data_IF_746555795500
#
_entry.id   IF_746555795500
#
_cell.length_a   1.000
_cell.length_b   1.000
_cell.length_c   1.000
_cell.angle_alpha   90.00
_cell.angle_beta   90.00
_cell.angle_gamma   90.00
#
_symmetry.space_group_name_H-M   'P 1'
#
loop_
_entity.id
_entity.type
_entity.pdbx_description
1 polymer ?
#
# COMPACT_ATOMS: atom_id res chain seq x y z
N UNK A 1 -2.42 -10.03 28.05
CA UNK A 1 -2.38 -8.64 27.86
C UNK A 1 -2.22 -8.07 26.30
N UNK A 2 -3.56 -7.40 26.01
CA UNK A 2 -3.95 -6.84 24.82
C UNK A 2 -3.38 -5.61 24.26
N UNK A 3 -2.62 -5.88 22.97
CA UNK A 3 -2.15 -4.49 22.30
C UNK A 3 -2.71 -4.72 21.14
N UNK A 4 -2.73 -3.21 20.74
CA UNK A 4 -2.94 -3.29 19.46
C UNK A 4 -2.54 -1.85 18.85
N UNK A 5 -1.79 -1.88 17.85
CA UNK A 5 -1.22 -0.49 16.85
C UNK A 5 -1.42 -0.63 15.46
N UNK A 6 -2.20 0.50 14.72
CA UNK A 6 -2.39 0.88 14.04
C UNK A 6 -1.83 2.10 13.19
N UNK A 7 -1.31 2.19 11.94
CA UNK A 7 -0.54 2.96 11.09
C UNK A 7 -2.14 3.80 10.56
N UNK A 8 -2.47 2.47 9.49
CA UNK A 8 -3.24 3.17 8.09
C UNK A 8 -4.52 2.08 8.02
N UNK A 9 -5.68 2.42 7.68
CA UNK A 9 -6.21 1.53 6.72
C UNK A 9 -5.70 0.01 6.36
N UNK A 10 -5.73 -1.14 6.81
CA UNK A 10 -5.61 -2.68 6.30
C UNK A 10 -4.12 -2.68 6.73
N UNK A 11 -3.28 -1.77 7.81
CA UNK A 11 -1.88 -1.86 8.37
C UNK A 11 -1.82 -1.43 9.37
N UNK A 12 -2.03 -3.08 9.72
CA UNK A 12 -2.21 -2.69 11.56
C UNK A 12 -1.28 -4.05 12.20
N UNK A 13 -1.29 -4.15 13.65
CA UNK A 13 -0.49 -5.27 13.86
C UNK A 13 -1.73 -5.04 14.72
N UNK A 14 -1.84 -6.84 16.06
CA UNK A 14 -2.65 -6.49 17.25
C UNK A 14 -1.99 -8.13 17.98
N UNK A 15 -2.27 -8.04 19.76
CA UNK A 15 -1.66 -9.38 20.15
C UNK A 15 -2.65 -9.49 21.11
N UNK A 16 -3.20 -10.66 20.90
CA UNK A 16 -4.85 -10.80 22.47
C UNK A 16 -4.28 -11.67 22.96
N UNK A 17 -4.40 -12.04 24.11
CA UNK A 17 -4.18 -12.85 25.25
C UNK A 17 -4.60 -14.13 24.82
N UNK A 18 -3.76 -15.19 24.67
CA UNK A 18 -3.60 -16.53 24.41
C UNK A 18 -3.52 -16.85 22.95
N UNK A 19 -3.53 -15.60 21.83
CA UNK A 19 -3.29 -15.71 20.83
C UNK A 19 -1.97 -15.56 20.24
N UNK A 20 -1.55 -16.07 18.97
CA UNK A 20 0.06 -15.38 18.39
C UNK A 20 -0.48 -13.90 18.21
N UNK A 21 0.32 -13.34 17.76
CA UNK A 21 0.26 -12.25 17.18
C UNK A 21 -0.14 -12.01 15.80
N UNK A 22 -0.92 -10.89 15.05
CA UNK A 22 -1.80 -10.84 13.94
C UNK A 22 -1.04 -9.72 13.32
N UNK A 23 -0.25 -9.57 12.27
CA UNK A 23 0.06 -8.59 11.33
C UNK A 23 -0.70 -8.59 10.16
N UNK A 24 -0.91 -7.31 9.93
CA UNK A 24 -1.93 -6.97 8.38
C UNK A 24 -1.48 -5.77 7.70
N UNK A 25 -0.77 -6.05 6.51
CA UNK A 25 -0.16 -5.54 5.45
C UNK A 25 -0.89 -5.71 4.45
N UNK A 26 -2.24 -5.17 4.06
CA UNK A 26 -2.69 -5.29 2.37
C UNK A 26 -1.61 -4.95 1.40
N UNK A 27 -1.48 -5.78 0.34
CA UNK A 27 -0.44 -5.47 -0.63
C UNK A 27 1.00 -5.83 -0.52
N UNK A 28 1.09 -6.38 0.60
CA UNK A 28 2.46 -7.38 0.97
C UNK A 28 2.56 -8.32 0.78
N UNK A 29 3.22 -9.18 0.94
CA UNK A 29 3.40 -10.95 0.72
C UNK A 29 3.55 -11.35 2.18
N UNK A 30 3.19 -12.53 2.57
CA UNK A 30 2.89 -13.04 3.92
C UNK A 30 4.01 -12.79 4.74
N UNK A 31 5.33 -13.61 3.86
CA UNK A 31 6.40 -14.00 3.78
C UNK A 31 7.39 -12.63 4.25
N UNK A 32 6.76 -11.74 3.25
CA UNK A 32 7.74 -10.15 4.01
C UNK A 32 7.04 -9.45 5.24
N UNK A 33 6.08 -9.88 5.55
CA UNK A 33 5.15 -9.73 6.73
C UNK A 33 5.93 -10.44 7.92
N UNK A 34 6.26 -11.94 8.19
CA UNK A 34 6.87 -12.78 8.86
C UNK A 34 8.10 -12.35 9.25
N UNK A 35 8.84 -12.11 8.04
CA UNK A 35 10.25 -12.11 8.23
C UNK A 35 10.47 -10.71 9.11
N UNK A 36 10.25 -9.44 8.43
CA UNK A 36 10.55 -7.86 8.96
C UNK A 36 10.15 -6.99 8.63
N UNK A 37 9.01 -5.93 8.62
CA UNK A 37 8.16 -5.23 8.11
C UNK A 37 8.87 -4.01 8.76
N UNK A 38 10.47 -4.16 8.87
CA UNK A 38 11.33 -2.98 9.74
C UNK A 38 11.21 -1.63 8.61
N UNK A 39 11.53 -1.75 7.40
CA UNK A 39 11.61 -1.08 6.38
C UNK A 39 10.41 -0.61 5.58
N UNK A 40 10.18 0.86 4.98
CA UNK A 40 8.93 1.34 4.35
C UNK A 40 9.13 0.80 2.96
N UNK A 41 10.30 0.02 2.28
CA UNK A 41 10.48 -0.29 1.45
C UNK A 41 11.06 -1.55 0.96
N UNK A 42 10.21 -2.33 0.32
CA UNK A 42 10.85 -3.85 0.23
C UNK A 42 10.72 -4.29 -1.62
N UNK A 43 11.78 -4.71 -1.38
CA UNK A 43 12.08 -6.17 -2.66
C UNK A 43 10.79 -6.92 -2.93
N UNK A 44 10.03 -7.36 -3.68
CA UNK A 44 9.14 -8.24 -4.02
C UNK A 44 8.55 -9.07 -5.09
N UNK A 45 9.14 -9.85 -5.45
CA UNK A 45 8.61 -10.54 -7.01
C UNK A 45 7.06 -10.61 -6.55
N UNK A 46 6.39 -10.22 -7.93
CA UNK A 46 5.30 -10.10 -8.09
C UNK A 46 4.93 -10.52 -9.58
N UNK A 47 4.00 -11.24 -9.83
CA UNK A 47 3.01 -11.91 -11.18
C UNK A 47 2.27 -10.56 -11.48
N UNK A 48 2.35 -10.24 -12.07
CA UNK A 48 1.65 -9.26 -13.14
C UNK A 48 1.20 -9.26 -14.70
N UNK A 49 0.53 -9.22 -14.93
CA UNK A 49 -0.15 -8.91 -16.48
C UNK A 49 -0.14 -7.67 -17.11
N UNK A 50 0.31 -7.52 -18.55
CA UNK A 50 0.51 -6.64 -19.14
C UNK A 50 0.21 -6.67 -20.61
N UNK A 51 -0.28 -6.25 -21.21
CA UNK A 51 -1.04 -6.71 -22.72
C UNK A 51 -1.64 -7.86 -22.83
N UNK A 52 -2.03 -8.71 -21.61
CA UNK A 52 -2.49 -9.86 -21.68
C UNK A 52 -1.36 -11.25 -21.82
N UNK A 53 0.11 -10.70 -21.46
CA UNK A 53 1.29 -11.57 -21.66
C UNK A 53 1.62 -11.47 -19.62
N UNK A 54 2.11 -12.43 -18.93
CA UNK A 54 2.65 -12.87 -17.47
C UNK A 54 3.51 -12.75 -17.37
N UNK A 55 4.06 -11.99 -16.64
CA UNK A 55 5.08 -11.72 -16.09
C UNK A 55 5.66 -11.83 -14.34
N UNK A 56 7.02 -12.00 -14.30
CA UNK A 56 7.55 -12.44 -12.96
C UNK A 56 8.21 -10.91 -12.91
N UNK A 57 8.06 -9.99 -11.95
CA UNK A 57 8.89 -8.64 -12.09
C UNK A 57 9.19 -8.32 -10.27
N UNK A 58 10.39 -8.02 -10.34
CA UNK A 58 10.77 -7.28 -9.21
C UNK A 58 10.32 -5.88 -8.80
N UNK A 59 9.71 -5.93 -7.92
CA UNK A 59 9.02 -4.67 -7.98
C UNK A 59 9.64 -3.90 -6.06
N UNK A 60 9.83 -2.65 -5.92
CA UNK A 60 9.79 -2.03 -4.85
C UNK A 60 8.73 -1.69 -4.36
N UNK A 61 8.05 -2.11 -3.58
CA UNK A 61 6.74 -1.78 -2.58
C UNK A 61 7.15 -1.09 -1.15
N UNK A 62 6.26 -0.18 -1.16
CA UNK A 62 5.86 0.41 0.45
C UNK A 62 5.45 -0.64 1.20
N UNK A 63 6.12 -0.68 2.16
CA UNK A 63 5.79 -1.77 3.00
C UNK A 63 4.84 -1.37 4.43
N UNK A 64 5.71 -0.36 4.76
CA UNK A 64 5.61 0.22 5.87
C UNK A 64 4.94 1.85 5.96
N UNK A 65 4.18 2.38 6.04
CA UNK A 65 4.22 3.85 6.12
C UNK A 65 2.74 3.92 6.43
N UNK A 66 2.54 5.16 7.25
CA UNK A 66 0.99 5.72 7.57
C UNK A 66 0.34 6.42 6.97
N UNK A 67 0.66 6.76 5.52
CA UNK A 67 -0.06 7.70 4.88
C UNK A 67 -1.08 6.92 4.04
N UNK A 68 -2.22 7.50 4.10
CA UNK A 68 -2.96 6.66 3.26
C UNK A 68 -3.46 7.49 2.05
N UNK A 69 -2.66 6.54 1.03
CA UNK A 69 -2.03 6.72 -0.04
C UNK A 69 -3.05 6.35 -1.26
N UNK A 70 -4.48 5.95 -0.71
CA UNK A 70 -5.34 5.08 -1.40
C UNK A 70 -6.66 6.51 -1.44
N UNK A 71 -7.01 7.60 -0.58
CA UNK A 71 -7.70 9.03 -0.59
C UNK A 71 -7.01 10.21 -0.82
N UNK A 72 -7.52 10.94 -1.38
CA UNK A 72 -6.98 12.47 -1.55
C UNK A 72 -7.71 13.32 -0.37
N UNK A 73 -6.83 13.82 0.68
CA UNK A 73 -7.15 14.62 1.44
C UNK A 73 -7.63 15.49 0.96
N UNK A 74 -8.43 16.51 1.39
CA UNK A 74 -9.20 17.60 1.07
C UNK A 74 -8.57 18.89 2.22
N UNK A 75 -8.74 20.17 1.57
CA UNK A 75 -7.20 21.04 2.10
C UNK A 75 -7.96 21.44 3.85
N UNK A 76 -9.65 21.26 4.05
CA UNK A 76 -10.03 21.15 5.22
C UNK A 76 -9.31 20.26 6.22
N UNK A 77 -8.80 18.62 5.83
CA UNK A 77 -7.35 18.18 6.65
C UNK A 77 -8.91 16.70 6.94
N UNK A 78 -10.08 17.20 7.09
CA UNK A 78 -10.88 15.95 7.37
C UNK A 78 -11.56 15.06 6.53
N UNK A 79 -12.15 15.46 5.45
CA UNK A 79 -12.83 15.31 3.85
C UNK A 79 -11.64 14.41 3.52
N UNK A 80 -12.39 13.37 3.00
CA UNK A 80 -11.29 12.47 1.90
C UNK A 80 -12.16 11.85 1.20
N UNK A 81 -11.32 11.96 -0.43
CA UNK A 81 -11.96 11.50 -1.42
C UNK A 81 -11.57 10.83 -2.15
N UNK A 82 -12.01 9.38 -2.50
CA UNK A 82 -11.46 8.29 -3.18
C UNK A 82 -10.50 8.95 -5.00
N UNK A 83 -9.50 8.54 -5.46
CA UNK A 83 -9.04 8.68 -6.56
C UNK A 83 -9.72 8.66 -7.61
N UNK A 84 -9.93 9.44 -8.26
CA UNK A 84 -10.62 9.29 -9.73
C UNK A 84 -12.06 10.27 -9.27
N UNK A 85 -12.21 10.90 -8.03
CA UNK A 85 -13.85 11.63 -7.71
C UNK A 85 -13.68 12.80 -8.42
N UNK A 86 -14.49 13.49 -8.68
CA UNK A 86 -14.63 14.20 -9.74
C UNK A 86 -14.15 15.54 -9.41
N UNK A 87 -14.29 15.60 -7.54
CA UNK A 87 -13.77 16.77 -6.95
C UNK A 87 -12.08 17.03 -6.60
N UNK A 88 -11.40 16.11 -7.14
CA UNK A 88 -10.23 15.93 -7.01
C UNK A 88 -9.40 17.52 -8.21
N UNK A 89 -9.13 17.64 -7.72
CA UNK A 89 -8.21 19.11 -8.42
C UNK A 89 -7.21 18.27 -9.14
N UNK A 90 -7.48 18.21 -11.26
CA UNK A 90 -7.11 17.23 -11.74
C UNK A 90 -5.57 18.01 -12.44
N UNK A 91 -4.58 17.15 -11.32
CA UNK A 91 -3.14 17.59 -11.74
C UNK A 91 -2.80 17.30 -13.42
N UNK A 92 -2.62 18.43 -13.83
CA UNK A 92 -2.09 17.77 -15.47
C UNK A 92 -0.79 17.29 -14.89
N UNK A 93 -0.49 15.55 -14.68
CA UNK A 93 0.72 15.15 -15.07
C UNK A 93 1.29 15.19 -16.69
N UNK A 94 2.23 16.03 -16.41
CA UNK A 94 3.15 15.16 -17.96
C UNK A 94 4.09 14.00 -17.66
N UNK A 95 2.84 13.38 -17.57
CA UNK A 95 3.58 11.52 -17.80
C UNK A 95 2.89 10.90 -18.22
N UNK A 96 2.65 10.65 -20.17
CA UNK A 96 2.87 9.46 -20.42
C UNK A 96 3.38 10.03 -21.98
N UNK A 97 4.27 10.33 -21.58
CA UNK A 97 5.36 9.39 -22.95
C UNK A 97 5.45 8.14 -22.48
N UNK A 98 4.55 7.46 -23.35
CA UNK A 98 4.86 5.90 -23.67
C UNK A 98 6.15 5.86 -24.80
N UNK A 99 7.00 5.38 -24.91
CA UNK A 99 7.87 5.01 -25.71
C UNK A 99 7.68 4.44 -26.78
N UNK A 100 7.28 4.97 -28.10
CA UNK A 100 6.78 4.86 -29.22
C UNK A 100 7.55 3.47 -29.58
N UNK A 101 7.18 2.55 -30.50
CA UNK A 101 7.95 1.39 -31.00
C UNK A 101 9.50 1.19 -31.44
#
# INVERSE_FOLDING_TARGET
MTHCVGLRSKLYWYKVKGEKEKKKAKGITKTVINKALHFKYRKMNVMRSMRHQLYTIEMNKVALDASDDKRYICEDGLNTLAWGHHQIPRKRTQDEAFPET
#
